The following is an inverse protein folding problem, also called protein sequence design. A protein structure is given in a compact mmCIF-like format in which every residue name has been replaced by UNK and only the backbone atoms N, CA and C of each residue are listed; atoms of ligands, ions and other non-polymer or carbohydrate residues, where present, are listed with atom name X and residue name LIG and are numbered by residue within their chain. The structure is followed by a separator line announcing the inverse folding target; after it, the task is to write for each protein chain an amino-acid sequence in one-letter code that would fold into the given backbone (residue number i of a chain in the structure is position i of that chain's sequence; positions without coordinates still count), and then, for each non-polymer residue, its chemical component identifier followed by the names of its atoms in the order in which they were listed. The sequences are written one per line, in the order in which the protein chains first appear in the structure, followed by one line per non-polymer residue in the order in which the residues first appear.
data_IF_725123221310
#
_entry.id   IF_725123221310
#
_cell.length_a   1.000
_cell.length_b   1.000
_cell.length_c   1.000
_cell.angle_alpha   90.00
_cell.angle_beta   90.00
_cell.angle_gamma   90.00
#
_symmetry.space_group_name_H-M   'P 1'
#
loop_
_entity.id
_entity.type
_entity.pdbx_description
1 polymer ?
#
# COMPACT_ATOMS: atom_id res chain seq x y z
N UNK A 1 -29.76 -28.55 -11.84
CA UNK A 1 -29.15 -28.09 -12.15
C UNK A 1 -28.73 -26.90 -11.73
N UNK A 2 -27.64 -26.23 -10.89
CA UNK A 2 -27.35 -25.07 -10.22
C UNK A 2 -27.86 -23.99 -10.81
N UNK A 3 -28.78 -22.90 -10.11
CA UNK A 3 -29.42 -21.94 -11.08
C UNK A 3 -28.44 -20.75 -11.35
N UNK A 4 -28.29 -20.57 -12.39
CA UNK A 4 -27.16 -19.22 -12.74
C UNK A 4 -27.07 -17.82 -11.89
N UNK A 5 -27.77 -18.09 -11.43
CA UNK A 5 -28.43 -17.09 -10.05
C UNK A 5 -26.83 -17.54 -8.73
N UNK A 6 -27.40 -18.39 -8.56
CA UNK A 6 -27.11 -19.21 -7.54
C UNK A 6 -25.16 -19.23 -7.42
N UNK A 7 -24.85 -19.54 -8.60
CA UNK A 7 -23.23 -19.58 -9.12
C UNK A 7 -22.97 -18.68 -9.07
N UNK A 8 -23.08 -17.17 -9.35
CA UNK A 8 -22.55 -16.16 -9.72
C UNK A 8 -22.94 -14.94 -7.72
N UNK A 9 -23.58 -15.73 -7.03
CA UNK A 9 -23.61 -15.30 -5.50
C UNK A 9 -22.51 -15.90 -5.01
N UNK A 10 -22.46 -17.82 -5.22
CA UNK A 10 -21.35 -17.97 -4.92
C UNK A 10 -19.70 -17.39 -5.33
N UNK A 11 -19.41 -17.00 -6.76
CA UNK A 11 -18.64 -16.29 -6.99
C UNK A 11 -18.23 -15.22 -6.05
N UNK A 12 -19.01 -14.33 -5.83
CA UNK A 12 -19.38 -12.68 -5.49
C UNK A 12 -18.73 -13.14 -3.81
N UNK A 13 -19.65 -14.54 -3.31
CA UNK A 13 -19.03 -14.42 -1.80
C UNK A 13 -17.69 -15.08 -1.70
N UNK A 14 -17.49 -15.51 -2.34
CA UNK A 14 -15.65 -16.49 -2.67
C UNK A 14 -14.82 -15.01 -2.61
N UNK A 15 -15.09 -14.29 -3.64
CA UNK A 15 -14.44 -12.73 -3.78
C UNK A 15 -14.35 -12.25 -2.39
N UNK A 16 -15.20 -11.76 -1.92
CA UNK A 16 -15.42 -11.30 -0.89
C UNK A 16 -14.48 -11.41 0.69
N UNK A 17 -15.24 -13.12 0.61
CA UNK A 17 -13.73 -13.56 1.36
C UNK A 17 -12.48 -13.47 1.66
N UNK A 18 -12.08 -13.97 0.29
CA UNK A 18 -10.28 -13.34 -0.17
C UNK A 18 -10.16 -12.54 0.29
N UNK A 19 -10.93 -11.51 0.04
CA UNK A 19 -10.59 -9.78 -0.41
C UNK A 19 -10.65 -9.96 1.75
N UNK A 20 -11.35 -10.18 2.59
CA UNK A 20 -11.42 -9.97 4.16
C UNK A 20 -10.24 -11.03 4.51
N UNK A 21 -9.56 -11.74 4.16
CA UNK A 21 -8.71 -12.67 4.48
C UNK A 21 -7.36 -11.49 4.36
N UNK A 22 -7.15 -10.94 2.94
CA UNK A 22 -6.44 -10.15 2.85
C UNK A 22 -6.01 -9.03 3.51
N UNK A 23 -7.14 -8.32 3.86
CA UNK A 23 -7.72 -6.96 4.92
C UNK A 23 -6.71 -7.76 6.34
N UNK A 24 -7.17 -9.67 6.83
CA UNK A 24 -6.76 -9.55 7.86
C UNK A 24 -5.36 -9.57 7.93
N UNK A 25 -4.80 -10.22 7.24
CA UNK A 25 -3.18 -10.80 6.79
C UNK A 25 -3.01 -9.59 6.69
N UNK A 26 -3.03 -8.37 6.13
CA UNK A 26 -2.31 -6.87 6.29
C UNK A 26 -2.38 -6.29 7.49
N UNK A 27 -3.49 -6.43 8.80
CA UNK A 27 -3.43 -5.78 9.69
C UNK A 27 -2.90 -6.74 10.69
N UNK A 28 -2.28 -8.28 10.56
CA UNK A 28 -1.55 -8.73 11.20
C UNK A 28 -0.41 -8.31 10.77
N UNK A 29 -0.22 -7.73 9.29
CA UNK A 29 1.43 -7.46 8.98
C UNK A 29 1.65 -6.04 9.47
N UNK A 30 0.93 -5.37 10.41
CA UNK A 30 0.75 -3.78 11.13
C UNK A 30 1.78 -3.94 12.17
N UNK A 31 1.43 -5.18 13.03
CA UNK A 31 2.72 -5.21 14.11
C UNK A 31 3.77 -5.18 13.61
N UNK A 32 4.64 -5.44 12.55
CA UNK A 32 6.29 -5.75 11.79
C UNK A 32 5.90 -3.95 11.09
N UNK A 33 6.06 -2.74 11.98
CA UNK A 33 6.94 -1.53 11.29
C UNK A 33 7.93 -1.07 12.20
N UNK A 34 8.66 -0.46 11.68
CA UNK A 34 9.80 0.23 12.14
C UNK A 34 10.42 1.21 11.45
N UNK A 35 11.05 2.05 12.22
CA UNK A 35 11.81 3.59 11.27
C UNK A 35 12.88 2.94 10.65
N UNK A 36 12.91 3.62 9.26
CA UNK A 36 14.03 3.04 8.09
C UNK A 36 15.42 4.26 8.29
N UNK A 37 14.75 5.52 8.84
CA UNK A 37 15.53 6.38 8.94
C UNK A 37 15.74 7.10 10.84
N UNK A 38 17.00 6.73 11.02
CA UNK A 38 17.38 6.76 12.52
C UNK A 38 16.77 8.79 12.49
N UNK A 39 16.70 9.54 11.65
CA UNK A 39 17.16 11.22 11.81
C UNK A 39 15.70 11.53 11.38
N UNK A 40 14.51 10.79 11.52
CA UNK A 40 13.12 10.97 11.55
C UNK A 40 12.28 9.36 11.71
N UNK A 41 12.11 9.22 12.65
CA UNK A 41 11.30 7.85 13.27
C UNK A 41 10.11 8.04 13.49
N UNK A 42 9.63 9.26 13.17
CA UNK A 42 7.98 8.88 13.12
C UNK A 42 7.97 8.93 11.42
N UNK A 43 8.33 8.28 10.69
CA UNK A 43 8.65 8.03 9.14
C UNK A 43 8.79 6.26 9.44
N UNK A 44 7.73 5.90 9.39
CA UNK A 44 7.62 4.22 10.00
C UNK A 44 7.07 3.36 8.66
N UNK A 45 8.36 2.66 7.85
CA UNK A 45 7.86 1.21 7.21
C UNK A 45 7.13 0.20 7.60
N UNK A 46 6.12 -0.11 6.93
CA UNK A 46 4.66 -0.91 7.72
C UNK A 46 5.08 -2.33 6.65
N UNK A 47 5.08 -3.43 7.21
CA UNK A 47 4.97 -4.68 6.36
C UNK A 47 3.67 -4.83 5.89
N UNK A 48 2.79 -4.05 6.17
CA UNK A 48 0.91 -4.57 5.90
C UNK A 48 0.98 -3.85 4.27
N UNK A 49 2.21 -2.57 3.63
CA UNK A 49 1.81 -2.62 2.29
C UNK A 49 1.65 -3.34 1.40
N UNK A 50 2.96 -4.62 1.98
CA UNK A 50 2.89 -5.87 1.06
C UNK A 50 1.80 -6.68 0.33
N UNK A 51 1.16 -6.95 1.42
CA UNK A 51 -0.54 -7.65 1.20
C UNK A 51 -1.59 -6.90 0.60
N UNK A 52 -1.33 -5.37 0.46
CA UNK A 52 -2.36 -4.77 -0.24
C UNK A 52 -1.94 -4.76 -1.60
N UNK A 53 -1.01 -4.21 -1.88
CA UNK A 53 0.07 -4.40 -3.25
C UNK A 53 -0.24 -5.87 -3.96
N UNK A 54 -0.06 -6.89 -3.05
CA UNK A 54 -0.27 -8.09 -3.68
C UNK A 54 -1.68 -8.57 -3.88
N UNK A 55 -2.60 -7.80 -3.12
CA UNK A 55 -4.20 -7.91 -3.33
C UNK A 55 -4.33 -6.71 -4.59
N UNK A 56 -3.97 -6.08 -4.98
CA UNK A 56 -4.57 -5.10 -5.83
C UNK A 56 -4.06 -5.96 -7.00
N UNK A 57 -2.92 -6.52 -7.36
CA UNK A 57 -2.47 -7.46 -8.30
C UNK A 57 -3.11 -8.76 -8.88
N UNK A 58 -3.66 -9.33 -7.45
CA UNK A 58 -4.57 -10.05 -7.24
C UNK A 58 -6.07 -9.92 -7.90
N UNK A 59 -7.23 -8.92 -7.48
CA UNK A 59 -7.93 -8.44 -7.24
C UNK A 59 -8.10 -6.93 -8.13
N UNK A 60 -7.29 -6.62 -8.64
CA UNK A 60 -7.51 -5.07 -9.33
C UNK A 60 -7.53 -3.98 -8.26
N UNK A 61 -7.30 -2.89 -8.83
CA UNK A 61 -6.82 -1.60 -8.49
C UNK A 61 -7.72 -1.28 -7.37
N UNK A 62 -9.11 -0.94 -7.98
CA UNK A 62 -10.06 -0.34 -6.69
C UNK A 62 -10.25 -1.32 -5.53
N UNK A 63 -10.48 -3.53 -5.95
CA UNK A 63 -10.43 -3.50 -4.85
C UNK A 63 -9.11 -3.62 -4.00
N UNK A 64 -7.97 -3.39 -4.62
CA UNK A 64 -6.54 -3.67 -3.61
C UNK A 64 -6.85 -2.16 -2.49
N UNK A 65 -7.04 -1.06 -3.25
CA UNK A 65 -7.75 0.30 -2.61
C UNK A 65 -8.25 -0.13 -1.63
N UNK A 66 -9.71 -0.59 -1.42
CA UNK A 66 -10.45 -0.82 -0.53
C UNK A 66 -9.79 -1.91 0.42
N UNK A 67 -9.20 -2.66 0.19
CA UNK A 67 -8.36 -3.71 1.38
C UNK A 67 -7.31 -2.67 2.03
N UNK A 68 -6.72 -1.58 1.27
CA UNK A 68 -5.92 -1.21 1.47
C UNK A 68 -5.92 0.39 2.72
N UNK A 69 -7.66 0.88 2.65
CA UNK A 69 -7.94 1.76 3.50
C UNK A 69 -8.93 0.98 4.75
N UNK A 70 -9.44 -0.09 4.14
CA UNK A 70 -10.18 -1.04 6.02
C UNK A 70 -8.98 -1.18 6.47
N UNK A 71 -8.07 -1.99 5.81
CA UNK A 71 -6.63 -2.27 6.61
C UNK A 71 -5.73 -1.04 7.50
N UNK A 72 -5.80 -0.11 6.86
CA UNK A 72 -5.24 1.38 7.70
C UNK A 72 -6.85 1.82 8.56
N UNK A 73 -7.62 1.84 8.32
CA UNK A 73 -8.69 1.66 9.36
C UNK A 73 -8.98 1.10 10.42
N UNK A 74 -8.76 -0.24 10.31
CA UNK A 74 -8.78 -1.58 11.24
C UNK A 74 -7.38 -0.80 12.12
N UNK A 75 -6.29 -0.95 11.66
CA UNK A 75 -5.04 -0.68 12.15
C UNK A 75 -5.18 0.60 12.95
N UNK A 76 -5.87 1.73 12.72
CA UNK A 76 -6.25 2.71 13.35
C UNK A 76 -7.01 2.50 15.14
N UNK A 77 -8.02 1.66 14.86
CA UNK A 77 -8.87 1.06 15.86
C UNK A 77 -7.66 0.63 16.90
N UNK A 78 -7.08 -0.42 16.24
CA UNK A 78 -6.41 -1.40 17.18
C UNK A 78 -5.03 -0.59 17.94
N UNK A 79 -4.19 0.03 16.77
CA UNK A 79 -3.32 0.93 17.46
C UNK A 79 -3.12 2.14 17.19
N UNK A 80 -3.02 2.94 18.02
CA UNK A 80 -2.75 4.78 18.33
C UNK A 80 -1.48 4.77 17.35
N UNK A 81 -1.27 5.31 16.14
CA UNK A 81 -0.15 5.16 15.42
C UNK A 81 0.51 6.93 16.49
N UNK A 82 1.62 6.81 16.10
CA UNK A 82 2.52 7.88 16.67
C UNK A 82 2.51 9.21 16.52
N UNK A 83 1.84 9.42 14.26
CA UNK A 83 1.44 10.47 14.27
C UNK A 83 0.16 10.67 13.82
N UNK A 84 -0.99 10.05 14.84
CA UNK A 84 -2.45 10.35 15.26
C UNK A 84 -2.72 10.55 13.69
N UNK A 85 -4.03 11.31 13.35
CA UNK A 85 -5.18 10.80 12.24
C UNK A 85 -4.11 11.16 10.63
N UNK A 86 -3.07 12.33 10.83
CA UNK A 86 -2.21 12.90 10.33
C UNK A 86 -1.80 11.86 9.07
N UNK A 87 -0.70 11.18 9.93
CA UNK A 87 0.05 9.66 9.50
C UNK A 87 -0.84 8.76 8.87
N UNK A 88 -2.30 8.69 9.22
CA UNK A 88 -2.91 7.50 8.96
C UNK A 88 -3.87 8.18 7.64
N UNK A 89 -3.70 9.52 7.25
CA UNK A 89 -3.99 9.87 6.05
C UNK A 89 -3.08 9.66 5.40
N UNK A 90 -2.09 10.09 5.31
CA UNK A 90 -0.52 9.76 4.53
C UNK A 90 -0.29 8.28 4.17
N UNK A 91 -0.35 7.73 5.48
CA UNK A 91 -0.30 6.24 4.80
C UNK A 91 -1.48 5.98 3.37
N UNK A 92 -2.80 6.38 4.37
CA UNK A 92 -3.83 6.10 2.65
C UNK A 92 -3.55 6.97 1.23
N UNK A 93 -3.03 8.23 1.13
CA UNK A 93 -2.59 8.84 0.32
C UNK A 93 -1.28 7.91 -0.68
N UNK A 94 -0.17 7.59 0.52
CA UNK A 94 0.78 6.73 0.25
C UNK A 94 0.29 5.46 -0.65
N UNK A 95 0.11 4.45 -0.05
CA UNK A 95 -0.46 3.01 -0.48
C UNK A 95 -1.79 3.24 -1.04
N UNK A 96 -2.70 4.23 -1.41
CA UNK A 96 -3.60 4.48 -2.26
C UNK A 96 -3.17 4.65 -3.93
N UNK A 97 -2.05 5.35 -3.91
CA UNK A 97 -1.80 5.86 -5.33
C UNK A 97 -0.87 4.71 -5.55
N UNK A 98 0.27 4.14 -5.03
CA UNK A 98 0.97 3.20 -4.90
C UNK A 98 -0.27 1.94 -5.92
N UNK A 99 -1.33 1.45 -5.12
CA UNK A 99 -1.71 0.45 -5.16
C UNK A 99 -2.26 0.22 -6.68
N UNK A 100 -2.91 1.43 -6.63
CA UNK A 100 -3.96 2.26 -7.75
C UNK A 100 -2.96 1.96 -9.28
N UNK A 101 -2.23 2.68 -8.87
CA UNK A 101 -1.24 2.90 -10.37
C UNK A 101 -0.49 1.44 -10.86
N UNK A 102 -0.05 1.01 -9.54
CA UNK A 102 0.49 -0.99 -9.76
C UNK A 102 -0.22 -1.55 -10.37
N UNK A 103 -1.22 -1.34 -9.95
CA UNK A 103 -2.05 -2.73 -10.04
C UNK A 103 -2.79 -2.08 -11.50
N UNK A 104 -3.30 -1.04 -11.64
CA UNK A 104 -3.78 -0.46 -12.83
C UNK A 104 -3.00 -1.29 -14.50
N UNK A 105 -1.54 -0.64 -13.93
CA UNK A 105 -0.30 -1.17 -15.01
C UNK A 105 -0.35 -2.42 -15.03
N UNK A 106 -0.44 -3.15 -13.89
CA UNK A 106 -0.07 -4.72 -14.13
C UNK A 106 -1.84 -5.60 -14.86
N UNK A 107 -2.85 -4.98 -14.38
CA UNK A 107 -3.42 -5.62 -15.19
C UNK A 107 -3.88 -5.79 -16.82
N UNK A 108 -2.71 -4.74 -16.88
CA UNK A 108 -2.99 -4.64 -18.80
C UNK A 108 -2.00 -5.98 -19.15
N UNK A 109 -1.08 -6.50 -18.42
CA UNK A 109 -0.14 -7.22 -19.37
C UNK A 109 0.29 -8.21 -17.76
N UNK A 110 -0.72 -9.64 -17.65
CA UNK A 110 0.23 -9.70 -16.06
C UNK A 110 0.97 -10.88 -16.03
N UNK A 111 1.81 -9.99 -16.35
CA UNK A 111 3.71 -10.66 -16.66
C UNK A 111 4.52 -10.32 -15.76
N UNK A 112 5.51 -11.01 -15.24
CA UNK A 112 6.47 -10.85 -14.25
C UNK A 112 7.28 -9.51 -14.75
N UNK A 113 7.55 -9.39 -15.99
CA UNK A 113 8.39 -8.02 -16.44
C UNK A 113 7.55 -6.51 -16.28
N UNK A 114 6.02 -6.77 -16.37
CA UNK A 114 4.93 -6.21 -16.16
C UNK A 114 4.70 -5.91 -14.25
N UNK A 115 4.77 -6.89 -13.75
CA UNK A 115 4.62 -6.99 -12.20
C UNK A 115 5.94 -6.00 -11.69
N UNK A 116 7.16 -6.11 -12.35
CA UNK A 116 8.52 -4.92 -11.46
C UNK A 116 8.10 -3.78 -12.31
N UNK A 117 7.64 -3.80 -13.48
CA UNK A 117 8.04 -2.32 -14.20
C UNK A 117 6.75 -1.47 -13.45
N UNK A 118 5.10 -2.23 -12.94
CA UNK A 118 4.46 -1.77 -12.24
C UNK A 118 4.56 -1.54 -10.72
N UNK A 119 5.07 -2.21 -10.11
CA UNK A 119 5.92 -1.50 -9.26
C UNK A 119 6.66 -0.56 -8.77
N UNK A 120 7.20 -0.56 -9.18
CA UNK A 120 8.72 1.03 -9.93
C UNK A 120 7.85 2.15 -10.28
N UNK A 121 6.98 2.07 -11.33
CA UNK A 121 6.24 3.31 -11.41
C UNK A 121 5.31 3.40 -10.57
N UNK A 122 4.72 2.78 -10.03
CA UNK A 122 3.59 2.49 -8.96
C UNK A 122 3.91 3.78 -7.83
N UNK A 123 5.70 2.76 -7.01
CA UNK A 123 6.28 3.72 -6.24
C UNK A 123 6.65 4.69 -6.94
N UNK A 124 7.35 4.98 -7.69
CA UNK A 124 7.68 6.57 -8.23
C UNK A 124 6.56 7.21 -8.11
N UNK A 125 5.37 7.08 -8.64
CA UNK A 125 3.82 7.90 -8.34
C UNK A 125 3.91 8.31 -6.67
N UNK A 126 3.82 7.30 -6.35
CA UNK A 126 3.42 7.33 -4.64
C UNK A 126 4.65 8.43 -3.77
N UNK A 127 5.92 8.06 -4.37
CA UNK A 127 7.12 9.09 -3.80
C UNK A 127 6.72 10.44 -4.70
N UNK A 128 6.29 10.74 -5.61
CA UNK A 128 5.88 11.98 -6.38
C UNK A 128 4.81 12.91 -5.62
N UNK A 129 3.60 12.25 -5.26
CA UNK A 129 2.73 12.46 -4.48
C UNK A 129 2.71 12.69 -3.03
N UNK A 130 3.67 11.44 -2.29
CA UNK A 130 3.72 12.60 -1.37
C UNK A 130 4.57 13.76 -1.15
N UNK A 131 5.38 14.20 -1.77
CA UNK A 131 5.92 15.87 -1.88
C UNK A 131 5.29 16.72 -1.63
N UNK A 132 4.04 17.04 -2.32
CA UNK A 132 2.78 17.90 -1.69
C UNK A 132 2.16 17.14 -0.80
N UNK A 133 1.97 15.91 -0.50
CA UNK A 133 1.08 15.75 0.78
C UNK A 133 2.34 16.09 1.92
N UNK A 134 3.07 15.95 2.08
CA UNK A 134 3.75 16.33 3.04
C UNK A 134 3.99 17.82 2.68
N UNK A 135 4.42 18.64 2.23
CA UNK A 135 4.31 20.17 2.00
C UNK A 135 2.75 20.60 3.41
N UNK A 136 1.70 20.10 2.66
CA UNK A 136 0.49 20.22 3.27
C UNK A 136 0.06 19.86 4.34
N UNK A 137 0.68 18.55 4.79
CA UNK A 137 -0.31 17.80 6.10
C UNK A 137 0.85 17.71 7.12
N UNK A 138 2.46 17.65 6.76
CA UNK A 138 3.37 17.86 7.87
C UNK A 138 3.82 19.39 8.53
N UNK A 139 3.58 20.34 8.50
CA UNK A 139 3.84 20.99 9.22
C UNK A 139 2.80 21.27 10.13
N UNK A 140 1.24 20.88 10.01
CA UNK A 140 0.17 20.68 10.56
C UNK A 140 0.23 19.64 11.61
N UNK A 141 1.23 18.47 11.40
CA UNK A 141 1.29 17.65 12.37
C UNK A 141 2.29 17.68 12.97
N UNK A 142 3.49 18.59 12.69
CA UNK A 142 4.42 18.76 13.32
C UNK A 142 4.87 20.46 14.11
N UNK A 143 3.47 21.04 13.75
CA UNK A 143 3.37 22.32 14.61
C UNK A 143 4.56 23.29 13.99
N UNK A 144 5.21 23.08 12.55
CA UNK A 144 6.45 23.74 12.64
C UNK A 144 6.04 24.93 11.16
N UNK A 145 7.23 25.49 10.62
CA UNK A 145 6.93 26.39 9.90
C UNK A 145 6.81 25.62 8.06
N UNK A 146 6.20 26.16 6.93
CA UNK A 146 6.46 25.38 5.94
C UNK A 146 7.67 24.96 5.40
N UNK A 147 8.39 26.36 5.59
CA UNK A 147 10.04 26.20 5.15
C UNK A 147 11.07 25.06 5.84
N UNK A 148 11.05 24.79 6.93
CA UNK A 148 11.61 23.51 8.01
C UNK A 148 11.39 22.07 6.85
N UNK A 149 9.53 22.12 6.66
CA UNK A 149 9.16 20.95 6.52
C UNK A 149 9.81 20.79 4.52
N UNK A 150 10.16 21.92 3.84
CA UNK A 150 10.80 22.23 2.38
C UNK A 150 11.67 21.59 2.49
N UNK A 151 12.88 22.45 4.11
CA UNK A 151 14.11 21.77 4.01
C UNK A 151 14.11 20.68 4.38
N UNK A 152 13.30 19.36 4.84
CA UNK A 152 13.68 17.99 4.85
C UNK A 152 13.20 17.26 3.62
N UNK A 153 12.43 18.09 2.75
CA UNK A 153 12.47 16.85 1.97
C UNK A 153 13.41 16.26 0.93
N UNK A 154 14.79 17.21 0.51
CA UNK A 154 16.00 16.07 -0.29
C UNK A 154 16.50 15.28 0.61
N UNK A 155 16.88 16.10 2.15
CA UNK A 155 17.37 14.88 3.28
C UNK A 155 16.39 14.05 4.02
N UNK A 156 15.65 13.52 3.99
CA UNK A 156 14.45 13.13 4.49
C UNK A 156 13.64 12.18 3.83
N UNK A 157 12.76 13.25 3.24
CA UNK A 157 11.21 12.50 3.31
C UNK A 157 11.13 12.02 1.45
N UNK A 158 12.24 12.43 0.84
CA UNK A 158 12.55 11.63 -0.64
C UNK A 158 13.14 10.23 -0.25
N UNK A 159 14.12 10.42 0.46
CA UNK A 159 15.13 9.07 0.51
C UNK A 159 14.23 8.42 0.88
N UNK A 160 13.25 8.66 1.99
CA UNK A 160 12.51 7.53 2.75
C UNK A 160 11.11 7.19 2.09
N UNK A 161 10.53 7.65 0.96
CA UNK A 161 9.63 7.62 0.00
C UNK A 161 10.38 6.68 -0.94
N UNK A 162 11.61 6.70 -1.65
CA UNK A 162 12.34 5.80 -1.82
C UNK A 162 12.52 4.74 -1.59
N UNK A 163 13.20 4.56 -0.42
CA UNK A 163 13.72 3.77 0.13
C UNK A 163 12.41 2.08 0.48
N UNK A 164 11.05 3.12 0.75
CA UNK A 164 9.74 2.36 1.24
C UNK A 164 8.90 1.76 -0.36
N UNK A 165 9.56 2.59 -1.54
CA UNK A 165 9.00 1.76 -2.55
C UNK A 165 10.13 1.01 -2.97
N UNK A 166 11.34 0.70 -2.70
CA UNK A 166 12.17 -0.18 -2.79
C UNK A 166 12.08 -1.22 -2.06
N UNK A 167 11.97 -1.37 -1.01
CA UNK A 167 11.56 -2.87 -0.25
C UNK A 167 10.50 -3.10 -0.49
N UNK A 168 9.35 -2.22 -0.54
CA UNK A 168 8.17 -2.84 -0.72
C UNK A 168 8.00 -3.51 -2.66
N UNK A 169 8.47 -3.15 -3.27
CA UNK A 169 9.16 -3.39 -4.69
C UNK A 169 9.54 -5.02 -4.80
N UNK A 170 11.41 -4.77 -4.29
CA UNK A 170 11.90 -6.34 -4.23
C UNK A 170 11.05 -7.15 -3.48
N UNK A 171 10.15 -7.24 -2.28
CA UNK A 171 9.64 -7.78 -1.22
C UNK A 171 8.15 -8.71 -2.22
N UNK A 172 7.39 -7.37 -2.76
CA UNK A 172 6.09 -7.56 -3.46
C UNK A 172 6.18 -8.62 -4.56
N UNK A 173 7.56 -8.41 -5.15
CA UNK A 173 8.16 -9.06 -6.53
C UNK A 173 8.53 -10.18 -6.35
N UNK A 174 9.10 -10.38 -5.44
CA UNK A 174 9.74 -11.77 -4.73
C UNK A 174 8.45 -13.05 -4.60
N UNK A 175 7.76 -12.10 -3.85
CA UNK A 175 6.50 -13.33 -3.11
C UNK A 175 5.65 -13.67 -4.33
N UNK A 176 5.19 -12.57 -5.64
CA UNK A 176 4.65 -12.66 -6.52
C UNK A 176 5.08 -13.73 -7.46
N UNK A 177 6.30 -13.78 -7.34
CA UNK A 177 7.20 -15.12 -8.28
C UNK A 177 6.78 -16.47 -7.47
N UNK A 178 6.62 -16.54 -6.16
CA UNK A 178 6.14 -17.67 -5.86
C UNK A 178 4.77 -17.36 -5.68
N UNK A 179 3.86 -16.75 -5.57
CA UNK A 179 2.17 -16.49 -5.58
C UNK A 179 1.81 -17.22 -6.85
N UNK A 180 2.64 -16.32 -7.70
CA UNK A 180 2.27 -16.11 -9.02
C UNK A 180 1.18 -17.96 -9.71
N UNK A 181 2.05 -18.84 -9.40
CA UNK A 181 0.99 -20.17 -10.00
C UNK A 181 -0.14 -20.12 -9.20
N UNK A 182 -0.49 -19.70 -7.88
CA UNK A 182 -1.78 -19.65 -7.39
C UNK A 182 -2.73 -18.84 -7.78
N UNK A 183 -1.98 -17.89 -7.72
CA UNK A 183 -2.81 -16.06 -8.32
C UNK A 183 -3.57 -16.58 -9.72
N UNK A 184 -3.10 -17.28 -10.43
CA UNK A 184 -3.82 -17.43 -11.83
C UNK A 184 -4.25 -18.70 -12.43
N UNK A 185 -4.81 -19.47 -11.17
CA UNK A 185 -5.85 -20.55 -10.89
C UNK A 185 -6.80 -20.13 -10.28
N UNK A 186 -7.38 -19.04 -10.07
CA UNK A 186 -8.41 -18.08 -9.85
C UNK A 186 -9.05 -16.60 -10.57
#
# INVERSE_FOLDING_TARGET
MPNSENLNVKSRTLKLAKMALMVAISVICTFIHFPILPTAPFLEFEVSDIPILIAGFVFGPLPGLVIGVVSILLRALIMSPPSGPYGLLMHVIAIGVFVLVASYIYQKRKTRKWGLFSLIIGGLCMTAIMIPANLLITPLFMGVPLEAVQAMILPVLLPFNLLKMAINTVVVFLLYKRLSPFLHKW
#
